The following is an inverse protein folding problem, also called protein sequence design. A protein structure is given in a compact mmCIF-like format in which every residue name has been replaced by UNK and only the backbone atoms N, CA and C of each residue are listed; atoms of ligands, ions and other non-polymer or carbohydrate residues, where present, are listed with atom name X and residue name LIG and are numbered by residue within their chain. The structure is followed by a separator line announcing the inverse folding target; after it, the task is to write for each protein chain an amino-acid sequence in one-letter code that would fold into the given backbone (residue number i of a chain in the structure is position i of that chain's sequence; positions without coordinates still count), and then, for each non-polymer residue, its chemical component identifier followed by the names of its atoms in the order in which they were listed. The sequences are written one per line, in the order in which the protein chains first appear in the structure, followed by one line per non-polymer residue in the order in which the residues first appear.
data_IF_747764735471
#
_entry.id   IF_747764735471
#
_cell.length_a   1.000
_cell.length_b   1.000
_cell.length_c   1.000
_cell.angle_alpha   90.00
_cell.angle_beta   90.00
_cell.angle_gamma   90.00
#
_symmetry.space_group_name_H-M   'P 1'
#
loop_
_entity.id
_entity.type
_entity.pdbx_description
1 polymer ?
#
# COMPACT_ATOMS: atom_id res chain seq x y z
N UNK A 1 1.33 -37.30 -32.13
CA UNK A 1 1.46 -36.35 -30.75
C UNK A 1 0.21 -35.56 -31.24
N UNK A 2 -0.28 -35.29 -30.73
CA UNK A 2 -1.83 -33.85 -30.84
C UNK A 2 -0.96 -32.74 -30.19
N UNK A 3 -1.59 -31.85 -31.46
CA UNK A 3 -1.31 -30.42 -31.11
C UNK A 3 -1.69 -29.78 -29.89
N UNK A 4 -2.90 -30.51 -29.59
CA UNK A 4 -3.32 -29.55 -28.09
C UNK A 4 -2.01 -30.05 -26.79
N UNK A 5 -1.66 -31.38 -26.76
CA UNK A 5 -0.52 -31.63 -26.11
C UNK A 5 0.61 -31.50 -26.14
N UNK A 6 0.93 -30.72 -27.27
CA UNK A 6 2.22 -29.95 -27.44
C UNK A 6 2.07 -28.37 -26.80
N UNK A 7 0.92 -27.69 -26.97
CA UNK A 7 0.55 -26.58 -26.47
C UNK A 7 0.29 -26.63 -25.13
N UNK A 8 -0.42 -27.37 -24.68
CA UNK A 8 -0.87 -27.87 -23.22
C UNK A 8 0.97 -27.89 -22.49
N UNK A 9 2.13 -28.61 -22.98
CA UNK A 9 3.55 -28.73 -22.81
C UNK A 9 4.34 -27.15 -22.47
N UNK A 10 3.83 -26.32 -23.97
CA UNK A 10 4.14 -24.94 -24.01
C UNK A 10 3.67 -23.95 -22.74
N UNK A 11 2.68 -24.39 -22.79
CA UNK A 11 2.12 -23.10 -21.65
C UNK A 11 3.03 -23.62 -19.93
N UNK A 12 2.82 -25.13 -20.02
CA UNK A 12 3.40 -25.54 -18.72
C UNK A 12 4.60 -25.32 -18.40
N UNK A 13 5.80 -24.94 -19.28
CA UNK A 13 7.08 -24.28 -19.44
C UNK A 13 7.00 -23.20 -19.02
N UNK A 14 5.92 -22.38 -19.46
CA UNK A 14 6.15 -20.63 -19.76
C UNK A 14 5.37 -20.15 -18.23
N UNK A 15 4.52 -20.91 -17.76
CA UNK A 15 4.01 -21.04 -16.40
C UNK A 15 5.24 -20.98 -15.41
N UNK A 16 6.06 -22.12 -15.76
CA UNK A 16 6.99 -22.73 -14.53
C UNK A 16 7.99 -21.34 -14.62
N UNK A 17 8.60 -20.95 -16.08
CA UNK A 17 9.32 -19.83 -16.21
C UNK A 17 8.75 -18.32 -15.09
N UNK A 18 7.04 -17.92 -15.50
CA UNK A 18 6.69 -16.72 -14.79
C UNK A 18 6.83 -17.15 -13.43
N UNK A 19 6.63 -18.67 -12.84
CA UNK A 19 6.90 -18.59 -11.49
C UNK A 19 8.20 -18.55 -11.10
N UNK A 20 9.47 -18.44 -11.78
CA UNK A 20 10.32 -18.53 -11.45
C UNK A 20 11.51 -17.00 -11.15
N UNK A 21 10.16 -16.13 -12.24
CA UNK A 21 10.70 -15.15 -12.12
C UNK A 21 10.27 -14.13 -10.91
N UNK A 22 8.84 -14.40 -10.67
CA UNK A 22 8.18 -13.87 -10.32
C UNK A 22 9.17 -14.31 -8.30
N UNK A 23 9.78 -15.22 -8.40
CA UNK A 23 10.44 -15.30 -7.20
C UNK A 23 11.63 -15.00 -7.41
N UNK A 24 12.50 -14.56 -8.35
CA UNK A 24 13.57 -13.63 -8.36
C UNK A 24 13.36 -12.21 -7.93
N UNK A 25 12.00 -11.69 -8.41
CA UNK A 25 11.24 -10.52 -8.37
C UNK A 25 11.26 -9.63 -6.58
N UNK A 26 10.55 -11.54 -5.94
CA UNK A 26 10.52 -11.33 -4.68
C UNK A 26 11.41 -11.38 -3.91
N UNK A 27 12.53 -11.81 -4.15
CA UNK A 27 13.77 -12.07 -3.63
C UNK A 27 14.56 -10.30 -3.83
N UNK A 28 14.41 -10.17 -4.95
CA UNK A 28 15.39 -8.48 -5.37
C UNK A 28 14.08 -7.62 -4.72
N UNK A 29 13.22 -8.04 -4.42
CA UNK A 29 12.08 -6.65 -3.14
C UNK A 29 12.69 -6.77 -1.99
N UNK A 30 13.02 -8.25 -1.43
CA UNK A 30 13.12 -8.32 -0.03
C UNK A 30 14.91 -7.69 0.26
N UNK A 31 15.63 -7.89 -0.71
CA UNK A 31 17.11 -7.15 -1.01
C UNK A 31 16.87 -5.75 -0.71
N UNK A 32 15.59 -4.89 -1.82
CA UNK A 32 15.85 -3.86 -2.02
C UNK A 32 14.94 -3.08 -0.23
N UNK A 33 13.84 -3.67 0.39
CA UNK A 33 13.66 -3.28 1.28
C UNK A 33 14.66 -3.55 3.02
N UNK A 34 15.47 -4.34 2.68
CA UNK A 34 16.81 -4.19 3.73
C UNK A 34 17.72 -3.43 3.41
N UNK A 35 17.85 -2.87 1.76
CA UNK A 35 18.97 -1.35 1.90
C UNK A 35 17.50 -0.38 2.39
N UNK A 36 16.79 -0.46 2.33
CA UNK A 36 15.66 1.03 2.65
C UNK A 36 16.16 1.03 4.21
N UNK A 37 16.18 -0.39 5.29
CA UNK A 37 16.38 -0.12 6.43
C UNK A 37 17.08 0.05 6.85
N UNK A 38 18.26 -0.47 6.21
CA UNK A 38 20.08 0.24 5.94
C UNK A 38 19.95 1.81 6.16
N UNK A 39 19.34 2.42 5.14
CA UNK A 39 19.52 3.95 5.04
C UNK A 39 18.44 4.68 6.01
N UNK A 40 17.85 4.15 6.91
CA UNK A 40 16.94 4.64 7.56
C UNK A 40 17.10 4.64 9.00
N UNK A 41 17.78 3.27 9.45
CA UNK A 41 18.42 3.42 10.33
C UNK A 41 19.78 4.08 10.80
N UNK A 42 20.31 4.25 9.51
CA UNK A 42 21.65 5.66 9.10
C UNK A 42 20.94 6.88 9.23
N UNK A 43 19.72 7.26 8.51
CA UNK A 43 18.51 8.40 8.68
C UNK A 43 18.38 9.06 10.01
N UNK A 44 18.26 7.80 11.05
CA UNK A 44 17.60 7.93 12.47
C UNK A 44 18.89 8.96 13.21
N UNK A 45 19.95 8.13 12.87
CA UNK A 45 21.52 8.58 13.61
C UNK A 45 21.61 9.69 13.11
N UNK A 46 21.34 10.06 12.15
CA UNK A 46 21.40 11.10 11.37
C UNK A 46 20.59 12.07 12.07
N UNK A 47 19.58 12.22 12.45
CA UNK A 47 18.26 13.47 13.25
C UNK A 47 18.99 13.95 14.46
N UNK A 48 19.82 13.29 14.72
CA UNK A 48 20.63 13.58 16.35
C UNK A 48 21.58 14.83 15.88
N UNK A 49 22.02 14.51 14.37
CA UNK A 49 23.08 15.72 13.67
C UNK A 49 22.43 16.86 12.77
N UNK A 50 22.10 18.15 12.82
CA UNK A 50 21.22 18.86 11.80
C UNK A 50 22.44 18.80 10.89
N UNK A 51 21.70 18.12 9.62
CA UNK A 51 23.30 18.23 8.59
C UNK A 51 22.47 17.84 7.16
N UNK A 52 22.78 18.46 6.13
CA UNK A 52 22.78 18.95 4.85
C UNK A 52 22.23 17.13 4.18
N UNK A 53 23.16 16.12 4.46
CA UNK A 53 23.23 15.03 3.92
C UNK A 53 21.45 14.38 4.18
N UNK A 54 20.56 14.57 5.79
CA UNK A 54 19.47 14.53 6.10
C UNK A 54 18.47 14.73 4.63
N UNK A 55 18.15 16.36 4.12
CA UNK A 55 17.45 16.30 3.22
C UNK A 55 17.81 15.69 1.37
N UNK A 56 19.18 15.66 1.44
CA UNK A 56 19.50 14.69 0.25
C UNK A 56 19.04 13.46 0.24
N UNK A 57 19.19 12.38 1.35
CA UNK A 57 18.40 10.80 1.73
C UNK A 57 17.32 10.85 1.90
N UNK A 58 16.38 12.31 2.41
CA UNK A 58 14.87 11.57 1.92
C UNK A 58 14.61 12.42 1.01
N UNK A 59 15.28 13.26 -0.18
CA UNK A 59 15.49 13.44 -1.83
C UNK A 59 14.96 12.23 -2.46
N UNK A 60 16.48 11.48 -2.24
CA UNK A 60 16.63 10.21 -2.94
C UNK A 60 15.60 8.88 -2.51
N UNK A 61 15.01 8.52 -1.54
CA UNK A 61 13.72 8.42 -0.91
C UNK A 61 12.43 8.16 -2.14
N UNK A 62 12.35 9.60 -1.98
CA UNK A 62 11.01 10.01 -2.44
C UNK A 62 11.18 9.97 -3.91
N UNK A 63 12.27 9.92 -4.54
CA UNK A 63 12.87 9.88 -5.99
C UNK A 63 12.54 8.23 -6.15
N UNK A 64 13.19 7.44 -4.85
CA UNK A 64 12.83 5.76 -5.46
C UNK A 64 11.41 5.39 -5.34
N UNK A 65 11.11 6.10 -4.74
CA UNK A 65 9.76 5.60 -3.84
C UNK A 65 8.63 5.74 -5.87
N UNK A 66 8.86 6.87 -6.24
CA UNK A 66 8.52 7.74 -7.51
C UNK A 66 8.61 6.68 -8.26
N UNK A 67 10.29 6.29 -8.47
CA UNK A 67 10.82 4.67 -9.49
C UNK A 67 10.14 3.35 -9.39
N UNK A 68 9.67 3.20 -7.92
CA UNK A 68 8.99 1.64 -8.04
C UNK A 68 8.03 1.82 -8.24
N UNK A 69 6.93 3.08 -8.14
CA UNK A 69 5.58 2.85 -8.64
C UNK A 69 5.66 3.24 -9.54
N UNK A 70 6.30 4.20 -10.33
CA UNK A 70 6.45 4.08 -12.22
C UNK A 70 6.47 2.34 -12.93
N UNK A 71 7.67 1.97 -11.91
CA UNK A 71 7.59 0.47 -12.30
C UNK A 71 6.28 -0.47 -11.77
N UNK A 72 5.96 -0.46 -10.82
CA UNK A 72 4.71 -1.29 -11.02
C UNK A 72 3.57 -0.72 -11.82
N UNK A 73 3.33 0.66 -12.02
CA UNK A 73 2.13 0.98 -13.02
C UNK A 73 2.89 0.37 -14.28
N UNK A 74 3.88 0.21 -14.96
CA UNK A 74 4.52 -0.82 -15.96
C UNK A 74 4.00 -2.01 -15.66
N UNK A 75 4.35 -2.67 -14.70
CA UNK A 75 4.32 -3.96 -14.63
C UNK A 75 2.68 -4.47 -14.28
N UNK A 76 1.76 -3.68 -14.11
CA UNK A 76 0.34 -3.78 -13.99
C UNK A 76 -0.20 -3.63 -15.36
N UNK A 77 0.15 -2.58 -16.58
CA UNK A 77 0.02 -2.34 -17.64
C UNK A 77 0.48 -3.63 -18.60
N UNK A 78 1.87 -3.96 -18.27
CA UNK A 78 2.14 -5.39 -18.83
C UNK A 78 1.49 -6.95 -18.64
N UNK A 79 1.00 -6.98 -17.31
CA UNK A 79 0.50 -7.82 -16.46
C UNK A 79 -1.28 -7.78 -17.36
N UNK A 80 -1.50 -6.32 -17.38
CA UNK A 80 -3.14 -6.63 -18.19
C UNK A 80 -2.85 -6.91 -19.71
N UNK A 81 -1.77 -6.17 -20.79
CA UNK A 81 -1.86 -7.11 -22.01
C UNK A 81 -1.49 -8.20 -22.12
N UNK A 82 -0.64 -8.50 -21.29
CA UNK A 82 -0.42 -10.61 -20.72
C UNK A 82 -2.10 -11.05 -20.91
N UNK A 83 -2.59 -10.55 -19.88
CA UNK A 83 -4.07 -11.81 -18.83
C UNK A 83 -4.91 -10.92 -20.67
N UNK A 84 -5.42 -10.09 -21.59
CA UNK A 84 -5.74 -9.63 -21.98
C UNK A 84 -5.16 -11.00 -23.64
N UNK A 85 -4.24 -10.75 -23.65
CA UNK A 85 -3.57 -11.76 -24.53
C UNK A 85 -3.99 -13.20 -24.60
N UNK A 86 -3.83 -13.55 -22.87
CA UNK A 86 -4.59 -14.95 -23.03
C UNK A 86 -5.75 -15.22 -22.11
N UNK A 87 -6.70 -14.16 -22.52
CA UNK A 87 -8.05 -14.80 -22.17
C UNK A 87 -8.43 -14.79 -20.67
N UNK A 88 -7.93 -14.55 -19.89
CA UNK A 88 -7.84 -14.09 -18.63
C UNK A 88 -8.34 -13.45 -18.06
N UNK A 89 -9.56 -13.20 -17.78
CA UNK A 89 -10.45 -12.43 -16.98
C UNK A 89 -10.22 -12.30 -15.19
N UNK A 90 -8.39 -11.26 -15.40
CA UNK A 90 -8.40 -11.62 -13.58
C UNK A 90 -9.17 -10.34 -13.11
N UNK A 91 -10.45 -10.88 -12.43
CA UNK A 91 -10.82 -9.84 -11.52
C UNK A 91 -9.44 -9.07 -10.35
N UNK A 92 -9.17 -7.83 -10.16
CA UNK A 92 -8.20 -7.58 -9.26
C UNK A 92 -9.30 -7.12 -8.69
N UNK A 93 -8.95 -7.71 -7.18
CA UNK A 93 -9.92 -7.35 -5.57
C UNK A 93 -9.25 -7.35 -4.72
N UNK A 94 -9.51 -6.29 -4.08
CA UNK A 94 -8.55 -6.01 -2.64
C UNK A 94 -9.96 -6.54 -1.75
N UNK A 95 -9.39 -6.92 -0.67
CA UNK A 95 -9.94 -7.23 0.50
C UNK A 95 -9.35 -6.44 1.64
N UNK A 96 -10.20 -6.04 2.14
CA UNK A 96 -9.89 -4.79 3.43
C UNK A 96 -10.78 -5.28 4.95
N UNK A 97 -9.70 -5.26 6.09
CA UNK A 97 -10.33 -5.95 6.97
C UNK A 97 -9.64 -4.66 8.61
N UNK A 98 -10.31 -4.32 9.84
CA UNK A 98 -10.03 -3.46 10.37
C UNK A 98 -10.49 -3.73 11.71
N UNK A 99 -10.40 -3.26 12.61
CA UNK A 99 -10.65 -2.96 14.31
C UNK A 99 -10.06 -1.63 15.07
N UNK A 100 -10.88 -1.80 15.82
CA UNK A 100 -10.72 -0.76 17.20
C UNK A 100 -11.09 -0.67 18.46
N UNK A 101 -10.02 -0.23 19.18
CA UNK A 101 -10.81 -0.14 20.92
C UNK A 101 -11.71 1.44 20.98
N UNK A 102 -12.62 1.08 20.44
CA UNK A 102 -13.46 2.37 20.61
C UNK A 102 -14.46 3.28 19.35
N UNK A 103 -14.36 4.27 19.68
CA UNK A 103 -15.08 5.21 18.57
C UNK A 103 -14.32 5.51 17.65
N UNK A 104 -12.98 5.98 17.71
CA UNK A 104 -12.57 6.15 16.60
C UNK A 104 -11.98 4.81 15.99
N UNK A 105 -12.44 4.99 13.87
CA UNK A 105 -11.74 3.53 13.18
C UNK A 105 -10.93 4.66 12.47
N UNK A 106 -10.10 3.67 11.55
CA UNK A 106 -9.64 3.21 10.28
C UNK A 106 -10.37 3.19 9.08
N UNK A 107 -11.29 3.84 8.90
CA UNK A 107 -12.43 3.78 7.83
C UNK A 107 -12.36 3.79 6.34
N UNK A 108 -11.01 4.50 5.68
CA UNK A 108 -10.73 4.44 4.20
C UNK A 108 -9.08 4.32 4.34
N UNK A 109 -8.59 3.49 3.73
CA UNK A 109 -7.32 3.80 2.92
C UNK A 109 -7.20 3.58 1.52
N UNK A 110 -6.28 4.59 0.54
CA UNK A 110 -6.43 4.32 -0.50
C UNK A 110 -4.99 3.42 -0.96
N UNK A 111 -5.16 2.55 -1.60
CA UNK A 111 -4.19 1.47 -1.79
C UNK A 111 -3.34 2.23 -3.16
N UNK A 112 -3.30 3.30 -3.59
CA UNK A 112 -2.36 3.91 -4.15
C UNK A 112 -1.55 4.94 -3.24
N UNK A 113 -1.75 5.03 -2.22
CA UNK A 113 -0.99 5.46 -0.64
C UNK A 113 -1.12 6.97 -1.09
N UNK A 114 -2.57 7.37 -1.07
CA UNK A 114 -3.13 8.70 -1.75
C UNK A 114 -3.42 9.52 -0.72
N UNK A 115 -4.46 8.50 0.35
CA UNK A 115 -4.84 9.38 1.86
C UNK A 115 -5.39 7.89 2.96
N UNK A 116 -5.53 7.98 3.59
CA UNK A 116 -6.14 8.02 5.28
C UNK A 116 -6.99 8.68 5.33
N UNK A 117 -8.17 8.05 5.51
CA UNK A 117 -9.42 8.39 6.81
C UNK A 117 -9.72 7.47 8.14
N UNK A 118 -9.89 8.75 8.64
CA UNK A 118 -9.84 8.17 10.08
C UNK A 118 -11.20 8.51 10.70
N UNK A 119 -12.61 8.00 10.94
CA UNK A 119 -13.34 8.41 11.88
C UNK A 119 -14.01 8.24 13.35
N UNK A 120 -14.75 9.10 13.49
CA UNK A 120 -15.56 9.07 14.95
C UNK A 120 -16.67 8.64 14.62
N UNK A 121 -16.98 6.86 15.41
CA UNK A 121 -18.56 6.80 15.06
C UNK A 121 -18.82 7.19 16.22
N UNK A 122 -18.39 7.89 17.85
CA UNK A 122 -18.68 8.06 18.62
C UNK A 122 -19.84 9.46 18.88
N UNK A 123 -20.47 9.73 19.45
CA UNK A 123 -21.05 10.84 19.68
C UNK A 123 -20.42 12.23 20.97
N UNK A 124 -19.60 12.07 21.25
CA UNK A 124 -18.42 12.73 22.07
C UNK A 124 -16.97 13.59 20.78
N UNK A 125 -16.72 14.70 21.24
CA UNK A 125 -15.14 15.15 20.31
C UNK A 125 -14.23 14.03 20.70
N UNK A 126 -13.48 13.37 20.03
CA UNK A 126 -12.07 12.64 20.29
C UNK A 126 -10.73 13.07 20.46
N UNK A 127 -10.18 13.28 21.34
CA UNK A 127 -9.19 13.82 21.52
C UNK A 127 -8.18 12.99 20.92
N UNK A 128 -7.34 13.45 19.70
CA UNK A 128 -5.88 12.69 19.25
C UNK A 128 -4.91 13.04 19.33
N UNK A 129 -4.43 14.11 20.28
CA UNK A 129 -3.53 15.12 20.48
C UNK A 129 -2.42 14.33 20.89
N UNK A 130 -1.08 14.25 20.10
CA UNK A 130 0.05 13.82 20.02
C UNK A 130 -0.04 12.11 19.79
N UNK A 131 -1.04 11.57 19.38
CA UNK A 131 -1.58 10.27 18.98
C UNK A 131 -0.52 10.18 17.13
N UNK A 132 -0.66 9.20 16.85
CA UNK A 132 0.66 8.70 15.94
C UNK A 132 -0.61 7.71 14.63
N UNK A 133 -0.42 7.76 13.61
CA UNK A 133 -1.28 7.45 12.08
C UNK A 133 0.54 6.47 11.73
N UNK A 134 0.25 5.78 11.40
CA UNK A 134 1.36 4.35 11.08
C UNK A 134 0.86 3.73 10.21
N UNK A 135 1.19 3.44 8.78
CA UNK A 135 0.71 3.23 8.16
C UNK A 135 2.45 2.14 7.17
N UNK A 136 2.39 0.55 7.07
CA UNK A 136 3.44 0.02 6.56
C UNK A 136 2.79 -0.74 5.31
N UNK A 137 3.68 -0.56 4.26
CA UNK A 137 3.58 -1.54 3.21
C UNK A 137 5.07 -1.87 2.60
N UNK A 138 5.06 -3.08 1.82
CA UNK A 138 6.29 -2.98 0.93
C UNK A 138 7.80 -3.50 1.92
N UNK A 139 7.81 -3.03 2.97
CA UNK A 139 9.10 -2.67 3.88
C UNK A 139 9.22 -1.77 3.73
N UNK A 140 8.37 -0.89 3.21
CA UNK A 140 8.11 1.16 4.12
C UNK A 140 7.39 1.26 4.85
N UNK A 141 7.90 2.14 5.59
CA UNK A 141 6.80 2.61 7.11
C UNK A 141 6.89 4.42 6.72
N UNK A 142 5.85 4.71 7.05
CA UNK A 142 5.21 6.51 7.30
C UNK A 142 4.82 6.45 8.27
N UNK A 143 5.38 7.17 9.29
CA UNK A 143 4.43 7.88 10.77
C UNK A 143 4.11 9.64 10.48
N UNK A 144 2.77 10.04 11.32
CA UNK A 144 2.29 10.97 10.99
C UNK A 144 1.78 11.22 12.37
N UNK A 145 2.26 11.82 12.91
CA UNK A 145 1.86 12.54 14.37
C UNK A 145 1.09 13.71 14.65
N UNK A 146 -0.15 13.63 14.71
CA UNK A 146 -1.22 14.67 15.26
C UNK A 146 -0.31 15.75 16.07
N UNK A 147 -1.25 17.11 16.27
CA UNK A 147 -0.28 18.32 16.87
C UNK A 147 -0.91 18.10 18.27
N UNK A 148 -0.26 18.73 19.51
CA UNK A 148 -1.00 18.54 20.73
C UNK A 148 -2.39 19.46 20.05
N UNK A 149 -3.18 18.95 21.29
CA UNK A 149 -4.51 19.72 21.15
C UNK A 149 -5.45 19.11 19.94
N UNK A 150 -5.00 18.37 19.09
CA UNK A 150 -5.94 17.47 17.73
C UNK A 150 -7.39 17.25 18.31
N UNK A 151 -8.49 17.40 18.00
CA UNK A 151 -9.25 17.02 17.97
C UNK A 151 -10.53 16.04 16.49
N UNK A 152 -11.23 15.38 17.28
CA UNK A 152 -11.94 14.74 15.97
C UNK A 152 -13.91 14.92 16.14
N UNK A 153 -14.71 15.62 15.31
CA UNK A 153 -15.63 15.82 16.18
C UNK A 153 -16.44 14.79 15.60
N UNK A 154 -17.63 14.23 16.59
CA UNK A 154 -18.44 13.41 16.19
C UNK A 154 -19.25 13.48 15.02
N UNK A 155 -19.46 12.12 14.54
CA UNK A 155 -19.79 11.81 12.49
C UNK A 155 -19.08 12.60 12.36
N UNK A 156 -18.13 12.99 12.31
CA UNK A 156 -16.64 13.41 11.49
C UNK A 156 -15.31 12.74 10.60
N UNK A 157 -15.65 12.80 9.34
CA UNK A 157 -14.20 12.19 8.91
C UNK A 157 -12.77 12.94 9.32
N UNK A 158 -11.39 12.35 9.37
CA UNK A 158 -10.52 13.30 9.03
C UNK A 158 -9.28 13.00 8.00
N UNK A 159 -8.75 13.18 7.08
CA UNK A 159 -8.57 12.96 6.15
C UNK A 159 -6.99 13.06 6.12
N UNK A 160 -5.97 11.96 5.82
CA UNK A 160 -4.84 12.52 6.20
C UNK A 160 -4.13 12.21 4.64
N UNK A 161 -3.90 13.47 4.14
CA UNK A 161 -3.15 13.10 2.48
C UNK A 161 -1.57 13.12 2.50
N UNK A 162 -1.24 12.69 1.45
CA UNK A 162 -0.05 12.44 0.74
C UNK A 162 0.02 13.59 -0.13
N UNK A 163 1.48 14.19 0.21
CA UNK A 163 2.34 14.96 -0.64
C UNK A 163 2.48 15.13 -1.97
N UNK A 164 2.00 14.16 -2.62
CA UNK A 164 1.79 13.62 -3.87
C UNK A 164 0.49 14.10 -4.60
N UNK A 165 -0.57 13.88 -3.80
CA UNK A 165 -1.43 13.61 -3.97
C UNK A 165 -2.51 15.26 -4.61
N UNK A 166 -1.89 15.75 -5.22
CA UNK A 166 -2.10 17.03 -5.42
C UNK A 166 -3.40 17.78 -5.09
N UNK A 167 -3.65 17.59 -4.14
CA UNK A 167 -4.93 18.52 -3.99
C UNK A 167 -4.77 19.75 -3.19
N UNK A 168 -5.60 20.67 -4.26
CA UNK A 168 -5.88 22.22 -3.72
C UNK A 168 -6.04 22.53 -2.23
N UNK A 169 -5.55 23.29 -1.19
CA UNK A 169 -5.70 22.98 0.00
C UNK A 169 -6.77 23.74 0.58
N UNK A 170 -7.79 23.24 0.93
CA UNK A 170 -9.20 23.25 2.02
C UNK A 170 -9.22 23.21 3.00
N UNK A 171 -9.32 24.23 4.50
CA UNK A 171 -8.76 24.68 5.17
C UNK A 171 -9.54 24.03 6.42
N UNK A 172 -10.65 23.56 6.55
CA UNK A 172 -11.18 22.75 7.24
C UNK A 172 -11.12 21.83 8.32
N UNK A 173 -11.10 20.58 6.98
CA UNK A 173 -10.91 19.15 7.45
C UNK A 173 -9.90 18.18 7.36
N UNK A 174 -9.00 18.52 6.35
CA UNK A 174 -7.48 17.89 5.71
C UNK A 174 -6.32 18.03 6.73
N UNK A 175 -5.71 17.29 6.80
CA UNK A 175 -4.42 17.18 7.29
C UNK A 175 -3.70 16.63 6.09
N UNK A 176 -2.29 17.37 5.22
CA UNK A 176 -2.15 17.68 4.27
C UNK A 176 -0.85 17.19 4.95
N UNK A 177 0.07 16.21 4.30
CA UNK A 177 1.70 16.07 4.88
C UNK A 177 2.31 16.34 3.63
N UNK A 178 2.87 17.85 3.76
CA UNK A 178 4.19 18.44 2.74
C UNK A 178 5.07 17.22 2.33
N UNK A 179 5.73 16.88 3.16
CA UNK A 179 6.71 16.11 2.75
C UNK A 179 6.88 14.33 2.96
N UNK A 180 5.69 13.81 3.30
CA UNK A 180 5.40 12.11 3.60
C UNK A 180 4.84 11.90 2.31
N UNK A 181 4.71 10.77 2.00
CA UNK A 181 4.18 9.65 1.34
C UNK A 181 3.61 8.39 1.76
N UNK A 182 1.87 8.10 1.54
CA UNK A 182 1.56 6.87 1.91
C UNK A 182 2.23 6.07 1.62
N UNK A 183 2.75 4.47 2.16
CA UNK A 183 3.64 3.55 1.45
C UNK A 183 2.29 2.65 0.94
N UNK A 184 2.40 2.20 -0.30
CA UNK A 184 1.72 1.35 -0.83
C UNK A 184 2.08 0.00 -1.33
N UNK A 185 1.49 -1.49 -1.79
CA UNK A 185 1.92 -2.24 -1.99
C UNK A 185 0.83 -3.44 -2.15
N UNK A 186 1.05 -4.72 -2.56
CA UNK A 186 0.00 -5.81 -2.36
C UNK A 186 -0.48 -5.92 -0.45
N UNK A 187 0.01 -5.14 -0.26
CA UNK A 187 -0.05 -5.10 1.23
C UNK A 187 -0.15 -4.75 2.24
N UNK A 188 -1.10 -4.02 2.77
CA UNK A 188 -0.84 -2.60 3.07
C UNK A 188 -1.56 -2.61 4.68
N UNK A 189 -0.95 -1.99 5.87
CA UNK A 189 -1.73 -2.36 6.95
C UNK A 189 -0.89 -0.61 7.76
N UNK A 190 -2.47 -0.46 8.36
CA UNK A 190 -2.29 0.63 8.99
C UNK A 190 -2.72 0.76 10.40
N UNK A 191 -2.21 1.48 11.62
CA UNK A 191 -2.67 1.49 12.80
C UNK A 191 -2.11 2.94 13.04
N UNK A 192 -3.40 3.40 13.72
CA UNK A 192 -3.71 4.60 15.07
C UNK A 192 -3.16 4.12 16.34
N UNK A 193 -2.08 4.57 16.69
CA UNK A 193 -1.53 4.96 17.93
C UNK A 193 -1.53 5.68 18.88
N UNK A 194 -2.16 5.12 20.12
CA UNK A 194 -2.35 6.63 20.99
C UNK A 194 -1.18 6.73 21.81
N UNK A 195 -1.32 7.90 22.59
CA UNK A 195 0.37 8.19 22.94
C UNK A 195 1.45 8.02 23.65
N UNK A 196 0.46 6.31 24.21
CA UNK A 196 1.42 5.49 24.63
C UNK A 196 2.09 4.85 23.57
N UNK A 197 1.90 4.84 22.77
CA UNK A 197 2.08 3.92 21.40
C UNK A 197 1.05 2.38 21.28
N UNK A 198 0.37 2.41 22.28
CA UNK A 198 -0.41 0.85 21.66
C UNK A 198 -1.13 1.34 20.20
N UNK A 199 -1.63 0.30 19.73
CA UNK A 199 -2.74 0.42 18.77
C UNK A 199 -4.45 0.68 19.37
N UNK A 200 -4.51 1.90 18.98
CA UNK A 200 -6.27 1.54 19.18
C UNK A 200 -6.88 1.27 18.05
N UNK A 201 -6.72 1.69 16.50
CA UNK A 201 -7.59 1.23 15.41
C UNK A 201 -6.41 0.60 14.69
N UNK A 202 -6.72 -0.07 13.75
CA UNK A 202 -5.95 -1.07 12.56
C UNK A 202 -6.90 -1.21 11.38
N UNK A 203 -6.11 -1.03 10.44
CA UNK A 203 -6.93 -1.56 9.37
C UNK A 203 -5.89 -2.46 8.31
N UNK A 204 -6.41 -3.38 7.61
CA UNK A 204 -4.94 -3.92 6.74
C UNK A 204 -6.12 -4.20 5.38
N UNK A 205 -5.30 -4.17 4.42
CA UNK A 205 -5.51 -4.33 3.14
C UNK A 205 -4.90 -5.16 2.13
N UNK A 206 -5.11 -6.01 1.56
CA UNK A 206 -4.57 -6.99 0.78
C UNK A 206 -4.76 -7.22 -0.69
N UNK A 207 -4.45 -7.37 -1.84
CA UNK A 207 -4.28 -7.34 -2.62
C UNK A 207 -4.40 -8.88 -3.24
N UNK A 208 -5.65 -9.83 -3.83
CA UNK A 208 -6.46 -10.66 -4.06
C UNK A 208 -5.85 -10.95 -6.12
N UNK A 209 -5.49 -11.42 -6.26
CA UNK A 209 -4.82 -11.69 -7.78
C UNK A 209 -5.85 -12.93 -8.36
N UNK A 210 -7.32 -12.93 -8.66
CA UNK A 210 -8.00 -14.20 -9.10
C UNK A 210 -7.49 -15.12 -10.48
N UNK A 211 -6.68 -15.68 -10.19
CA UNK A 211 -6.23 -16.46 -11.51
C UNK A 211 -7.05 -17.38 -12.23
N UNK A 212 -8.17 -17.62 -11.45
CA UNK A 212 -9.30 -19.31 -11.73
C UNK A 212 -10.28 -18.70 -12.77
N UNK A 213 -10.80 -18.17 -13.43
CA UNK A 213 -11.69 -17.24 -14.35
C UNK A 213 -11.48 -18.13 -15.61
N UNK A 214 -10.53 -18.50 -16.00
CA UNK A 214 -10.55 -19.11 -17.37
C UNK A 214 -10.97 -20.50 -17.25
N UNK A 215 -10.69 -21.10 -16.36
CA UNK A 215 -10.79 -22.73 -15.86
C UNK A 215 -12.55 -23.68 -15.98
N UNK A 216 -13.57 -22.38 -15.55
CA UNK A 216 -14.50 -22.72 -15.87
C UNK A 216 -15.33 -22.56 -17.52
N UNK A 217 -14.98 -21.54 -18.02
CA UNK A 217 -15.63 -21.29 -19.66
C UNK A 217 -15.45 -22.59 -20.55
N UNK A 218 -13.90 -22.87 -20.10
CA UNK A 218 -13.57 -24.11 -21.23
C UNK A 218 -13.96 -25.87 -20.60
N UNK A 219 -15.08 -25.60 -19.09
CA UNK A 219 -15.74 -26.94 -19.16
C UNK A 219 -16.60 -26.39 -19.17
N UNK A 220 -17.43 -25.47 -20.22
CA UNK A 220 -19.03 -25.55 -20.41
C UNK A 220 -18.83 -25.63 -22.31
N UNK A 221 -17.74 -25.36 -22.96
CA UNK A 221 -17.26 -25.74 -24.13
C UNK A 221 -17.04 -27.01 -24.05
N UNK A 222 -16.71 -28.19 -23.21
CA UNK A 222 -16.36 -29.25 -23.51
C UNK A 222 -17.48 -30.17 -23.09
N UNK A 223 -18.49 -29.62 -23.17
CA UNK A 223 -20.08 -30.02 -22.48
C UNK A 223 -21.38 -29.37 -24.15
N UNK A 224 -20.87 -29.24 -24.84
CA UNK A 224 -21.57 -29.07 -26.10
C UNK A 224 -20.88 -30.45 -27.92
#
# INVERSE_FOLDING_TARGET
MDSKSLQLRELAIENALLQRRNARLQETNVGLNRRIEELEGMLRLSNEVGDSRVRVARQARDIWIQERDDRIAELELENEKLTSRLGLNSAQMWTSTGGGMGDLIIEEQDFKGKFIRIYNKGDEPFSVGNWVVRSTAGGLETKVKFKPGSEIAPGVHLTIWSSNANIEYEPSENFVFKYKIWPHDRCIRTELLNSAGEVFAWRECVFNQNLNAVKEELKEEEKQ
#
